data_IF_887250106736
#
_entry.id   IF_887250106736
#
_cell.length_a   1.000
_cell.length_b   1.000
_cell.length_c   1.000
_cell.angle_alpha   90.00
_cell.angle_beta   90.00
_cell.angle_gamma   90.00
#
_symmetry.space_group_name_H-M   'P 1'
#
loop_
_entity.id
_entity.type
_entity.pdbx_description
1 polymer ?
#
# COMPACT_ATOMS: atom_id res chain seq x y z
N UNK A 1 -40.21 1.85 -50.04
CA UNK A 1 -40.34 1.88 -48.96
C UNK A 1 -40.35 0.54 -48.10
N UNK A 2 -39.82 0.66 -46.99
CA UNK A 2 -39.47 -1.10 -46.30
C UNK A 2 -41.05 -1.14 -45.89
N UNK A 3 -42.26 -1.91 -46.48
CA UNK A 3 -43.09 -2.53 -45.94
C UNK A 3 -42.76 -3.92 -44.86
N UNK A 4 -42.60 -3.78 -43.52
CA UNK A 4 -42.56 -4.62 -42.50
C UNK A 4 -43.93 -5.48 -42.13
N UNK A 5 -43.68 -6.77 -41.99
CA UNK A 5 -44.96 -7.30 -41.89
C UNK A 5 -45.43 -7.09 -40.24
N UNK A 6 -47.18 -7.47 -40.10
CA UNK A 6 -47.35 -6.60 -39.04
C UNK A 6 -47.01 -7.79 -38.33
N UNK A 7 -46.44 -8.79 -38.38
CA UNK A 7 -45.10 -9.98 -37.25
C UNK A 7 -43.81 -9.29 -36.86
N UNK A 8 -43.02 -9.23 -37.83
CA UNK A 8 -42.13 -8.25 -37.17
C UNK A 8 -42.28 -6.53 -36.15
N UNK A 9 -43.20 -6.11 -37.11
CA UNK A 9 -43.28 -4.58 -36.39
C UNK A 9 -43.39 -5.12 -34.35
N UNK A 10 -44.13 -6.57 -34.30
CA UNK A 10 -45.12 -6.34 -33.18
C UNK A 10 -43.63 -7.45 -32.39
N UNK A 11 -42.97 -8.15 -32.83
CA UNK A 11 -41.75 -8.80 -32.70
C UNK A 11 -40.81 -7.84 -32.03
N UNK A 12 -40.79 -6.27 -32.56
CA UNK A 12 -40.18 -5.64 -32.24
C UNK A 12 -40.25 -4.81 -31.30
N UNK A 13 -41.52 -4.31 -30.90
CA UNK A 13 -42.21 -3.52 -29.77
C UNK A 13 -41.82 -4.74 -28.91
N UNK A 14 -42.30 -5.89 -28.77
CA UNK A 14 -41.65 -6.75 -27.60
C UNK A 14 -40.75 -6.66 -26.74
N UNK A 15 -40.13 -6.88 -27.84
CA UNK A 15 -38.27 -7.11 -27.51
C UNK A 15 -37.90 -5.54 -26.84
N UNK A 16 -38.25 -4.63 -27.36
CA UNK A 16 -38.47 -3.11 -26.95
C UNK A 16 -38.83 -3.02 -25.61
N UNK A 17 -39.83 -3.86 -25.34
CA UNK A 17 -40.90 -3.22 -23.90
C UNK A 17 -39.67 -4.36 -22.71
N UNK A 18 -39.69 -5.65 -23.52
CA UNK A 18 -38.99 -6.16 -22.52
C UNK A 18 -37.19 -5.77 -21.84
N UNK A 19 -36.98 -5.45 -23.15
CA UNK A 19 -35.23 -4.26 -22.28
C UNK A 19 -36.30 -3.20 -21.69
N UNK A 20 -36.85 -2.33 -22.05
CA UNK A 20 -37.09 -1.51 -21.09
C UNK A 20 -37.71 -2.03 -19.85
N UNK A 21 -38.21 -2.86 -19.73
CA UNK A 21 -38.60 -3.74 -18.26
C UNK A 21 -37.40 -4.17 -17.43
N UNK A 22 -36.38 -4.25 -18.06
CA UNK A 22 -34.65 -4.42 -17.21
C UNK A 22 -34.36 -3.57 -17.17
N UNK A 23 -34.47 -2.33 -17.69
CA UNK A 23 -33.76 -1.03 -17.17
C UNK A 23 -34.04 -0.57 -16.39
N UNK A 24 -35.71 -0.23 -16.33
CA UNK A 24 -36.49 0.22 -15.28
C UNK A 24 -36.59 -0.75 -13.84
N UNK A 25 -36.22 -1.47 -13.93
CA UNK A 25 -35.96 -2.88 -12.63
C UNK A 25 -34.55 -2.46 -12.12
N UNK A 26 -33.58 -1.72 -13.02
CA UNK A 26 -32.04 -1.47 -12.10
C UNK A 26 -32.64 -0.47 -11.49
N UNK A 27 -33.93 0.59 -11.85
CA UNK A 27 -34.05 2.02 -11.23
C UNK A 27 -34.74 1.71 -10.36
N UNK A 28 -35.43 0.69 -9.98
CA UNK A 28 -36.57 0.58 -9.03
C UNK A 28 -36.04 -0.71 -8.11
N UNK A 29 -35.83 -1.11 -6.69
CA UNK A 29 -35.15 -1.94 -6.04
C UNK A 29 -36.38 -3.21 -6.31
N UNK A 30 -36.69 -3.24 -7.50
CA UNK A 30 -37.43 -5.21 -8.05
C UNK A 30 -36.78 -6.13 -8.14
N UNK A 31 -35.55 -5.61 -7.29
CA UNK A 31 -34.65 -6.78 -8.05
C UNK A 31 -34.43 -8.08 -6.93
N UNK A 32 -35.23 -7.98 -5.81
CA UNK A 32 -35.58 -9.15 -5.14
C UNK A 32 -36.07 -9.85 -6.00
N UNK A 33 -36.78 -10.22 -7.10
CA UNK A 33 -37.75 -10.87 -7.88
C UNK A 33 -36.92 -11.67 -8.94
N UNK A 34 -36.58 -10.74 -9.81
CA UNK A 34 -35.53 -11.19 -10.93
C UNK A 34 -33.85 -11.55 -10.81
N UNK A 35 -33.24 -10.54 -10.25
CA UNK A 35 -31.81 -10.56 -10.61
C UNK A 35 -31.03 -10.25 -9.18
N UNK A 36 -30.26 -11.08 -8.86
CA UNK A 36 -29.05 -10.41 -7.38
C UNK A 36 -28.45 -9.57 -7.94
N UNK A 37 -27.62 -9.26 -9.24
CA UNK A 37 -27.26 -8.17 -9.10
C UNK A 37 -27.53 -6.74 -10.01
N UNK A 38 -27.33 -5.51 -8.86
CA UNK A 38 -27.19 -4.54 -9.63
C UNK A 38 -26.29 -3.98 -10.53
N UNK A 39 -26.33 -2.73 -11.47
CA UNK A 39 -24.87 -2.25 -12.13
C UNK A 39 -24.66 -1.21 -10.94
N UNK A 40 -23.20 -1.51 -10.46
CA UNK A 40 -23.40 -0.45 -9.76
C UNK A 40 -22.22 0.86 -10.01
N UNK A 41 -23.17 1.67 -10.08
CA UNK A 41 -23.01 3.20 -10.70
C UNK A 41 -21.92 3.46 -10.02
N UNK A 42 -20.58 4.62 -10.89
CA UNK A 42 -19.79 4.89 -10.11
C UNK A 42 -19.48 6.21 -9.90
N UNK A 43 -19.02 6.79 -9.09
CA UNK A 43 -18.86 8.08 -8.24
C UNK A 43 -19.92 9.09 -8.92
N UNK A 44 -19.22 8.92 -10.27
CA UNK A 44 -20.00 10.00 -10.97
C UNK A 44 -21.23 10.25 -11.55
N UNK A 45 -22.14 9.29 -11.62
CA UNK A 45 -23.41 8.63 -11.62
C UNK A 45 -23.90 9.12 -10.22
N UNK A 46 -23.77 8.18 -9.27
CA UNK A 46 -24.34 8.08 -8.10
C UNK A 46 -23.89 9.45 -7.18
N UNK A 47 -22.91 10.20 -7.30
CA UNK A 47 -22.50 10.86 -6.44
C UNK A 47 -21.45 10.60 -5.38
N UNK A 48 -20.92 11.14 -4.48
CA UNK A 48 -20.42 10.33 -3.41
C UNK A 48 -18.96 11.60 -2.34
N UNK A 49 -17.86 10.71 -2.14
CA UNK A 49 -16.70 11.42 -1.48
C UNK A 49 -15.84 10.90 -2.01
N UNK A 50 -14.51 11.66 -2.46
CA UNK A 50 -13.20 11.14 -2.64
C UNK A 50 -12.11 11.73 -1.38
N UNK A 51 -11.25 10.57 -0.99
CA UNK A 51 -9.79 10.87 -0.16
C UNK A 51 -9.00 10.82 -1.06
N UNK A 52 -7.81 11.57 -0.51
CA UNK A 52 -6.54 11.33 -1.16
C UNK A 52 -5.69 11.65 0.23
N UNK A 53 -5.55 10.19 0.85
CA UNK A 53 -4.44 9.31 2.17
C UNK A 53 -2.81 9.96 1.48
N UNK A 54 -2.17 10.10 2.38
CA UNK A 54 -0.60 10.57 2.10
C UNK A 54 -0.23 9.44 3.56
N UNK A 55 0.69 8.43 2.75
CA UNK A 55 1.64 7.78 4.27
C UNK A 55 2.28 8.43 4.63
N UNK A 56 2.69 9.05 5.90
CA UNK A 56 4.28 9.32 6.68
C UNK A 56 4.90 8.06 6.70
N UNK A 57 5.86 8.07 5.82
CA UNK A 57 7.28 7.36 6.24
C UNK A 57 7.85 7.59 7.07
N UNK A 58 8.28 7.94 7.76
CA UNK A 58 9.21 8.44 8.56
C UNK A 58 9.53 7.63 9.64
N UNK A 59 8.29 7.41 10.62
CA UNK A 59 8.05 6.36 11.27
C UNK A 59 8.36 5.12 11.31
N UNK A 60 8.54 4.58 9.72
CA UNK A 60 8.34 3.33 9.46
C UNK A 60 9.62 3.13 9.17
N UNK A 61 10.31 4.46 8.62
CA UNK A 61 12.14 4.20 8.28
C UNK A 61 12.47 4.32 9.63
N UNK A 62 12.62 5.21 10.69
CA UNK A 62 12.70 4.97 11.98
C UNK A 62 12.89 4.04 12.94
N UNK A 63 11.76 2.83 12.62
CA UNK A 63 11.59 1.62 13.46
C UNK A 63 12.42 0.80 12.43
N UNK A 64 12.62 0.63 11.35
CA UNK A 64 13.33 -0.12 10.65
C UNK A 64 14.72 -0.06 11.04
N UNK A 65 15.08 1.27 11.12
CA UNK A 65 16.65 1.64 11.19
C UNK A 65 16.72 0.84 13.28
N UNK A 66 15.82 0.97 14.06
CA UNK A 66 16.30 0.55 15.06
C UNK A 66 16.05 -0.79 15.27
N UNK A 67 15.39 -1.68 14.45
CA UNK A 67 15.47 -2.80 14.58
C UNK A 67 16.50 -3.16 14.37
N UNK A 68 17.19 -2.50 13.23
CA UNK A 68 18.36 -2.86 12.31
C UNK A 68 19.79 -2.91 13.25
N UNK A 69 19.67 -1.63 13.93
CA UNK A 69 20.27 -1.45 15.03
C UNK A 69 20.44 -2.80 16.31
N UNK A 70 19.50 -3.05 16.57
CA UNK A 70 19.09 -4.78 17.51
C UNK A 70 19.80 -5.61 16.83
N UNK A 71 19.90 -5.92 15.02
CA UNK A 71 20.45 -6.68 14.56
C UNK A 71 21.93 -6.88 14.22
N UNK A 72 22.82 -5.51 14.13
CA UNK A 72 23.50 -5.31 14.27
C UNK A 72 24.49 -5.40 15.84
N UNK A 73 23.69 -4.97 17.08
CA UNK A 73 24.17 -5.49 18.08
C UNK A 73 24.23 -7.05 18.31
N UNK A 74 23.36 -7.65 17.96
CA UNK A 74 23.22 -9.40 18.09
C UNK A 74 24.14 -9.93 17.03
N UNK A 75 24.62 -9.58 15.65
CA UNK A 75 25.42 -9.94 15.27
C UNK A 75 27.07 -9.61 15.79
N UNK A 76 27.29 -8.68 16.44
CA UNK A 76 28.84 -7.92 16.97
C UNK A 76 29.02 -9.06 17.71
N UNK A 77 28.21 -9.13 18.87
CA UNK A 77 28.15 -10.13 20.40
C UNK A 77 27.96 -11.64 19.66
N UNK A 78 26.86 -11.95 18.91
CA UNK A 78 27.50 -13.65 18.58
C UNK A 78 28.88 -13.78 17.66
N UNK A 79 29.37 -13.01 17.35
CA UNK A 79 30.89 -13.01 16.81
C UNK A 79 32.00 -12.85 17.46
N UNK A 80 31.28 -12.40 19.22
CA UNK A 80 32.88 -11.97 19.53
C UNK A 80 33.46 -10.48 18.76
N UNK A 81 32.87 -9.70 18.20
CA UNK A 81 33.32 -8.60 17.18
C UNK A 81 32.76 -7.49 18.06
N UNK A 82 33.70 -6.24 17.81
CA UNK A 82 33.87 -5.51 19.18
C UNK A 82 33.30 -4.01 18.58
N UNK A 83 32.16 -3.57 19.02
CA UNK A 83 31.28 -2.33 18.83
C UNK A 83 30.77 -1.73 19.39
N UNK A 84 30.50 0.11 19.54
CA UNK A 84 30.36 0.72 20.18
C UNK A 84 29.48 2.04 19.87
N UNK A 85 29.07 2.56 20.90
CA UNK A 85 28.81 3.93 20.40
C UNK A 85 27.51 3.87 19.32
N UNK A 86 26.64 2.89 19.66
CA UNK A 86 25.52 3.01 18.57
C UNK A 86 24.37 4.12 18.72
N UNK A 87 24.05 4.83 17.72
CA UNK A 87 23.75 6.42 17.58
C UNK A 87 22.84 6.04 16.46
N UNK A 88 21.41 6.61 16.32
CA UNK A 88 20.66 6.87 15.00
C UNK A 88 20.38 8.67 15.34
N UNK A 89 21.25 9.21 14.15
CA UNK A 89 20.43 10.35 13.75
C UNK A 89 20.57 10.78 12.46
N UNK A 90 19.48 11.60 12.06
CA UNK A 90 19.19 11.64 10.38
C UNK A 90 19.29 10.35 9.49
N UNK A 91 17.77 9.23 10.21
CA UNK A 91 17.92 8.25 9.47
C UNK A 91 19.38 7.26 9.16
N UNK A 92 20.40 8.02 9.75
CA UNK A 92 21.62 6.60 10.06
C UNK A 92 21.81 6.33 11.35
N UNK A 93 22.41 5.07 11.22
CA UNK A 93 22.85 4.07 12.28
C UNK A 93 24.15 4.61 12.12
N UNK A 94 24.75 4.83 13.01
CA UNK A 94 26.60 5.24 13.58
C UNK A 94 26.97 4.29 14.60
N UNK A 95 28.57 3.98 14.43
CA UNK A 95 28.67 3.17 15.79
C UNK A 95 30.61 2.79 14.97
N UNK A 96 31.07 2.94 16.20
CA UNK A 96 32.54 2.63 16.28
C UNK A 96 33.19 1.25 16.09
N UNK A 97 34.12 1.15 15.50
CA UNK A 97 34.35 -0.78 15.80
C UNK A 97 35.77 -0.93 15.24
N UNK A 98 36.82 -1.85 16.12
CA UNK A 98 37.85 -1.61 16.32
C UNK A 98 38.85 -2.64 14.66
N UNK A 99 39.92 -2.03 14.17
CA UNK A 99 40.49 -2.84 13.25
C UNK A 99 40.36 -3.89 13.25
N UNK A 100 40.44 -4.69 13.89
CA UNK A 100 40.35 -6.44 13.55
C UNK A 100 38.62 -6.66 13.43
N UNK A 101 37.68 -5.97 13.63
CA UNK A 101 36.52 -6.39 13.22
C UNK A 101 36.26 -5.80 12.07
N UNK A 102 36.90 -4.89 11.41
CA UNK A 102 36.43 -4.01 10.07
C UNK A 102 35.85 -5.02 9.29
N UNK A 103 37.13 -5.70 9.16
CA UNK A 103 37.16 -6.45 7.72
C UNK A 103 36.32 -7.65 7.67
N UNK A 104 36.50 -8.45 9.24
CA UNK A 104 34.93 -9.33 9.22
C UNK A 104 33.41 -8.94 9.16
N UNK A 105 33.46 -8.06 9.40
CA UNK A 105 32.28 -7.29 9.40
C UNK A 105 31.93 -6.88 7.86
N UNK A 106 33.02 -5.99 7.19
CA UNK A 106 32.43 -6.02 6.07
C UNK A 106 32.26 -6.67 4.64
N UNK A 107 32.92 -7.87 5.37
CA UNK A 107 32.94 -9.12 4.34
C UNK A 107 31.23 -10.12 4.65
N UNK A 108 30.67 -9.57 5.75
CA UNK A 108 29.21 -9.96 5.70
C UNK A 108 28.64 -9.08 5.37
N UNK A 109 28.84 -8.02 5.26
CA UNK A 109 27.96 -6.63 4.96
C UNK A 109 27.32 -6.11 2.95
N UNK A 110 28.99 -6.54 2.70
CA UNK A 110 28.84 -6.94 1.09
C UNK A 110 28.84 -8.14 0.37
N UNK A 111 28.30 -9.16 0.86
CA UNK A 111 28.05 -10.46 0.76
C UNK A 111 26.78 -10.31 0.56
N UNK A 112 26.74 -10.64 -0.90
CA UNK A 112 25.21 -10.97 -1.64
C UNK A 112 24.00 -11.93 -0.85
N UNK A 113 24.56 -13.04 -0.63
CA UNK A 113 24.12 -14.01 0.22
C UNK A 113 23.42 -13.62 2.09
N UNK A 114 24.02 -12.25 2.61
CA UNK A 114 24.23 -11.99 4.02
C UNK A 114 22.72 -11.49 4.16
N UNK A 115 21.73 -12.19 5.42
CA UNK A 115 20.92 -12.02 5.92
C UNK A 115 21.11 -10.26 6.46
N UNK A 116 22.09 -10.06 7.17
CA UNK A 116 22.52 -9.22 7.34
C UNK A 116 22.01 -7.38 6.43
N UNK A 117 22.78 -7.61 5.20
CA UNK A 117 22.63 -6.67 4.12
C UNK A 117 21.90 -7.38 3.16
N UNK A 118 20.44 -7.74 2.52
CA UNK A 118 19.77 -8.10 1.62
C UNK A 118 20.28 -7.78 0.65
N UNK A 119 20.81 -8.47 -0.71
CA UNK A 119 21.25 -7.86 -2.07
C UNK A 119 20.24 -8.13 -3.24
N UNK A 120 19.67 -7.40 -3.59
CA UNK A 120 18.34 -7.26 -4.46
C UNK A 120 19.55 -7.46 -6.48
N UNK A 121 19.43 -8.87 -6.62
CA UNK A 121 20.30 -8.67 -8.22
C UNK A 121 19.50 -8.14 -9.00
N UNK A 122 18.18 -8.34 -8.79
CA UNK A 122 17.60 -7.32 -10.21
C UNK A 122 17.79 -5.65 -10.15
N UNK A 123 18.05 -4.84 -8.99
CA UNK A 123 18.36 -3.67 -9.00
C UNK A 123 20.26 -3.54 -8.86
N UNK A 124 20.68 -4.63 -8.73
CA UNK A 124 22.33 -4.40 -8.38
C UNK A 124 22.42 -3.95 -7.38
N UNK A 125 21.62 -3.40 -6.42
CA UNK A 125 21.82 -3.34 -4.98
C UNK A 125 21.64 -4.04 -3.77
N UNK A 126 22.62 -3.32 -2.61
CA UNK A 126 21.96 -4.07 -0.96
C UNK A 126 20.88 -3.14 -1.07
N UNK A 127 20.00 -3.23 0.49
CA UNK A 127 19.01 -2.98 1.21
C UNK A 127 19.43 -1.92 1.81
N UNK A 128 21.05 -1.70 2.55
CA UNK A 128 21.66 -0.72 3.02
C UNK A 128 22.58 -0.66 2.74
N UNK A 129 23.08 0.64 2.82
CA UNK A 129 24.23 1.53 2.09
C UNK A 129 25.17 1.55 3.13
N UNK A 130 26.72 1.33 3.09
CA UNK A 130 27.72 1.24 4.28
C UNK A 130 28.56 2.17 4.07
N UNK A 131 28.82 3.42 5.01
CA UNK A 131 30.01 3.94 4.18
C UNK A 131 30.83 3.71 6.03
N UNK A 132 32.21 3.64 5.39
CA UNK A 132 33.02 3.81 5.98
C UNK A 132 34.23 4.82 6.11
N UNK A 133 34.53 5.22 7.45
CA UNK A 133 35.88 6.07 7.69
C UNK A 133 36.24 5.86 9.08
N UNK A 134 37.60 5.03 8.35
CA UNK A 134 38.43 4.40 9.37
C UNK A 134 37.55 3.66 10.21
N UNK A 135 37.29 3.58 11.62
CA UNK A 135 36.63 3.21 12.52
C UNK A 135 35.49 3.19 12.69
N UNK A 136 34.78 3.97 12.14
CA UNK A 136 33.20 5.20 11.96
C UNK A 136 32.35 4.42 11.11
N UNK A 137 31.51 3.76 11.12
CA UNK A 137 30.56 3.13 10.30
C UNK A 137 29.52 4.09 10.25
N UNK A 138 28.75 4.30 8.50
CA UNK A 138 27.33 4.63 8.97
C UNK A 138 26.61 3.86 7.86
N UNK A 139 25.54 3.27 8.99
CA UNK A 139 24.19 2.43 7.71
C UNK A 139 23.05 2.95 7.22
N UNK A 140 22.58 3.35 5.96
CA UNK A 140 21.55 3.88 6.31
C UNK A 140 20.60 2.94 4.98
N UNK A 141 19.27 2.96 4.83
CA UNK A 141 18.83 2.62 3.47
C UNK A 141 19.31 3.24 2.03
N UNK A 142 19.53 2.53 1.59
CA UNK A 142 19.78 2.62 0.01
C UNK A 142 18.23 3.05 -0.85
N UNK A 143 18.27 3.69 -1.95
CA UNK A 143 17.21 4.71 -2.43
C UNK A 143 16.48 3.17 -2.73
N UNK A 144 16.36 2.43 -2.93
CA UNK A 144 16.07 0.70 -3.29
C UNK A 144 15.48 0.50 -2.16
N UNK A 145 16.13 0.45 -0.68
CA UNK A 145 15.65 0.14 0.07
C UNK A 145 14.63 1.03 0.85
N UNK A 146 14.64 1.98 0.50
CA UNK A 146 13.42 3.25 0.60
C UNK A 146 12.19 3.13 -0.41
N UNK A 147 12.41 2.56 -1.66
CA UNK A 147 11.47 2.39 -2.07
C UNK A 147 10.83 1.25 -1.86
N UNK A 148 11.56 0.25 -1.53
CA UNK A 148 10.40 -1.03 -0.92
C UNK A 148 9.76 -1.30 0.54
N UNK A 149 10.48 -0.49 1.03
CA UNK A 149 9.94 -0.05 2.25
C UNK A 149 8.84 0.59 2.28
N UNK A 150 8.53 1.81 1.52
CA UNK A 150 7.29 2.91 1.12
C UNK A 150 6.47 1.30 0.69
N UNK A 151 6.60 0.95 -0.94
CA UNK A 151 5.63 0.36 -1.07
C UNK A 151 5.26 -0.93 -0.24
N UNK A 152 5.91 -1.74 0.31
CA UNK A 152 5.58 -2.62 1.72
C UNK A 152 4.45 -1.90 2.74
N UNK A 153 4.59 -0.55 3.02
CA UNK A 153 3.85 0.40 4.19
C UNK A 153 2.57 0.59 3.14
N UNK A 154 2.50 1.06 2.22
CA UNK A 154 1.61 1.44 1.46
C UNK A 154 0.54 0.34 1.14
N UNK A 155 1.14 -0.98 0.95
CA UNK A 155 0.38 -2.24 0.68
C UNK A 155 -0.43 -2.52 1.71
N UNK A 156 0.36 -2.76 3.03
CA UNK A 156 -0.44 -2.40 4.54
C UNK A 156 -1.62 -2.01 4.88
N UNK A 157 -1.02 -0.24 4.66
CA UNK A 157 -1.77 0.35 4.66
C UNK A 157 -3.66 0.95 3.87
N UNK A 158 -3.37 0.35 2.21
CA UNK A 158 -4.51 0.08 1.69
C UNK A 158 -5.09 -1.42 2.40
N UNK A 159 -4.55 -2.45 2.91
CA UNK A 159 -5.65 -3.20 3.31
C UNK A 159 -6.60 -2.97 4.51
N UNK A 160 -5.61 -1.78 5.57
CA UNK A 160 -6.21 -1.05 6.27
C UNK A 160 -7.18 -0.64 5.93
N UNK A 161 -6.85 0.44 5.25
CA UNK A 161 -7.58 1.40 4.67
C UNK A 161 -9.45 0.82 3.99
N UNK A 162 -8.83 -0.43 3.70
CA UNK A 162 -10.31 -1.73 3.15
C UNK A 162 -10.99 -2.36 3.98
N UNK A 163 -10.41 -2.81 5.00
CA UNK A 163 -10.83 -3.26 6.25
C UNK A 163 -11.60 -1.85 7.12
N UNK A 164 -11.18 -1.06 7.56
CA UNK A 164 -12.33 0.12 8.04
C UNK A 164 -13.33 0.51 7.24
N UNK A 165 -13.33 0.79 5.42
CA UNK A 165 -14.26 1.36 4.77
C UNK A 165 -15.37 0.02 4.47
N UNK A 166 -14.85 -0.99 5.09
CA UNK A 166 -15.95 -2.00 4.35
C UNK A 166 -16.87 -2.28 6.21
N UNK A 167 -16.02 -1.87 7.43
CA UNK A 167 -17.22 -1.57 8.41
C UNK A 167 -17.91 -0.23 8.43
N UNK A 168 -17.78 0.66 7.54
CA UNK A 168 -18.68 1.01 7.38
C UNK A 168 -20.08 0.85 6.70
N UNK A 169 -20.08 -0.34 6.46
CA UNK A 169 -21.03 -0.86 4.96
C UNK A 169 -21.53 -0.23 3.98
N UNK A 170 -20.35 0.45 3.76
CA UNK A 170 -20.50 1.08 1.95
C UNK A 170 -20.39 0.18 1.05
N UNK A 171 -21.13 -0.18 -0.10
CA UNK A 171 -21.11 -0.30 -1.36
C UNK A 171 -20.30 -0.23 -2.13
N UNK A 172 -19.07 -1.19 -2.41
CA UNK A 172 -18.06 -1.21 -3.17
C UNK A 172 -17.34 -0.02 -3.34
N UNK A 173 -16.35 0.02 -2.33
CA UNK A 173 -14.99 1.11 -2.42
C UNK A 173 -13.83 0.89 -3.26
N UNK A 174 -13.57 1.87 -3.77
CA UNK A 174 -12.85 1.97 -4.73
C UNK A 174 -11.23 2.70 -4.29
N UNK A 175 -10.23 1.64 -4.36
CA UNK A 175 -9.24 1.77 -3.18
C UNK A 175 -8.41 1.78 -4.46
N UNK A 176 -7.62 2.55 -4.45
CA UNK A 176 -6.09 2.69 -5.34
C UNK A 176 -5.15 3.35 -5.06
N UNK A 177 -3.99 3.05 -5.11
CA UNK A 177 -2.64 3.26 -4.84
C UNK A 177 -2.68 4.36 -5.89
N UNK A 178 -1.72 5.67 -5.36
CA UNK A 178 -1.24 7.16 -6.26
C UNK A 178 0.10 7.27 -6.41
N UNK A 179 1.13 6.97 -7.13
CA UNK A 179 2.82 7.20 -6.64
C UNK A 179 2.96 5.96 -5.52
N UNK A 180 3.66 6.44 -4.77
CA UNK A 180 5.05 5.63 -3.84
C UNK A 180 4.19 6.00 -2.47
N UNK A 181 3.26 6.94 -1.77
CA UNK A 181 3.11 7.15 -0.55
C UNK A 181 1.50 7.45 -0.54
N UNK A 182 0.78 7.07 -1.74
CA UNK A 182 -0.89 7.80 -1.94
C UNK A 182 -1.47 6.66 -2.08
N UNK A 183 -2.86 6.51 -1.39
CA UNK A 183 -4.17 6.07 -1.65
C UNK A 183 -5.51 7.27 -1.93
N UNK A 184 -6.04 6.74 -2.81
CA UNK A 184 -7.19 7.33 -3.59
C UNK A 184 -8.33 6.57 -2.85
N UNK A 185 -9.01 6.62 -2.25
CA UNK A 185 -10.20 5.88 -1.89
C UNK A 185 -11.80 6.87 -2.40
N UNK A 186 -12.17 6.36 -3.49
CA UNK A 186 -13.58 6.73 -3.69
C UNK A 186 -14.89 6.11 -3.13
N UNK A 187 -15.63 6.62 -2.69
CA UNK A 187 -16.77 5.91 -1.76
C UNK A 187 -18.28 7.12 -2.57
N UNK A 188 -18.70 5.59 -3.45
CA UNK A 188 -19.80 6.03 -3.96
C UNK A 188 -21.14 6.19 -3.04
N UNK A 189 -21.66 6.67 -3.39
CA UNK A 189 -23.11 7.32 -2.32
C UNK A 189 -22.72 7.88 -0.41
N UNK A 190 -21.97 8.50 -0.28
CA UNK A 190 -21.53 9.04 0.73
C UNK A 190 -20.98 10.23 0.77
N UNK A 191 -21.53 10.92 1.01
CA UNK A 191 -21.46 12.82 1.00
C UNK A 191 -21.11 13.37 2.04
N UNK A 192 -21.14 12.31 3.25
CA UNK A 192 -19.99 13.10 4.30
C UNK A 192 -18.00 12.58 4.48
N UNK A 193 -17.51 13.54 4.13
CA UNK A 193 -16.18 13.16 3.98
C UNK A 193 -15.99 13.51 5.29
N UNK A 194 -16.58 13.86 6.08
CA UNK A 194 -15.79 14.24 7.87
C UNK A 194 -15.63 13.30 8.04
N UNK A 195 -16.94 12.17 8.34
CA UNK A 195 -17.47 10.96 9.14
C UNK A 195 -16.17 9.84 8.54
N UNK A 196 -15.74 9.90 7.05
CA UNK A 196 -15.22 8.64 6.64
C UNK A 196 -13.34 9.40 7.06
N UNK A 197 -13.19 10.50 7.38
CA UNK A 197 -12.11 11.31 7.53
C UNK A 197 -12.13 10.47 9.49
N UNK A 198 -12.93 10.63 10.31
CA UNK A 198 -12.93 10.46 11.84
C UNK A 198 -13.00 9.05 11.54
N UNK A 199 -13.45 8.41 11.08
CA UNK A 199 -13.40 6.81 10.40
C UNK A 199 -11.71 6.14 10.56
N UNK A 200 -11.56 6.65 9.41
CA UNK A 200 -9.89 6.55 8.96
C UNK A 200 -8.63 7.06 9.91
N UNK A 201 -9.62 7.81 10.44
CA UNK A 201 -8.23 8.63 11.67
C UNK A 201 -8.17 7.88 12.53
N UNK A 202 -9.11 6.69 12.98
CA UNK A 202 -9.29 6.19 14.54
C UNK A 202 -7.98 5.56 14.62
N UNK A 203 -6.93 5.72 15.45
CA UNK A 203 -5.66 4.77 15.77
C UNK A 203 -6.21 3.10 15.89
N UNK A 204 -6.35 1.96 15.33
CA UNK A 204 -6.42 1.16 15.57
C UNK A 204 -5.59 0.84 17.15
N UNK A 205 -5.98 0.66 18.13
CA UNK A 205 -5.58 0.16 19.16
C UNK A 205 -5.59 -1.16 18.78
#
# INVERSE_FOLDING_TARGET
MLNFSKTKILSIYLIFLFVSIFSISNFFDLNKIFFNKKVNLGLDLQGGSYLLLEIDNQPIISQTLQNKLIDLKKFFNNKSLNARNFTIKNNKIFFETDPLSIEKFQDVLLNKNSDLNPYFEKFKTHQYIVDNNKNFFSIYLSDYGVVLLNSSSLDQAVEIVRRRVDETGTNEPNILKRGDNRILVELPGLDDPARIKSLLGKTAN
#
